data_IF_633857257103
#
_entry.id   IF_633857257103
#
_cell.length_a   1.000
_cell.length_b   1.000
_cell.length_c   1.000
_cell.angle_alpha   90.00
_cell.angle_beta   90.00
_cell.angle_gamma   90.00
#
_symmetry.space_group_name_H-M   'P 1'
#
loop_
_entity.id
_entity.type
_entity.pdbx_description
1 polymer ?
#
# COMPACT_ATOMS: atom_id res chain seq x y z
N UNK A 1 -16.92 -24.87 33.02
CA UNK A 1 -16.32 -24.81 31.88
C UNK A 1 -16.14 -24.10 30.66
N UNK A 2 -17.54 -24.28 30.04
CA UNK A 2 -18.40 -23.17 29.13
C UNK A 2 -17.71 -21.92 28.91
N UNK A 3 -17.92 -21.14 30.46
CA UNK A 3 -17.97 -19.83 30.62
C UNK A 3 -16.32 -19.23 30.52
N UNK A 4 -15.37 -19.84 30.96
CA UNK A 4 -14.11 -19.92 31.12
C UNK A 4 -13.59 -19.79 29.53
N UNK A 5 -14.20 -21.09 28.69
CA UNK A 5 -14.10 -20.84 27.36
C UNK A 5 -14.58 -19.85 26.40
N UNK A 6 -15.73 -19.02 26.62
CA UNK A 6 -16.42 -18.27 26.04
C UNK A 6 -15.47 -16.86 26.67
N UNK A 7 -15.19 -16.25 27.75
CA UNK A 7 -14.54 -15.40 28.21
C UNK A 7 -13.08 -15.63 27.77
N UNK A 8 -12.25 -16.44 26.63
CA UNK A 8 -11.16 -17.00 26.67
C UNK A 8 -11.17 -16.79 25.10
N UNK A 9 -12.42 -16.65 24.39
CA UNK A 9 -12.62 -16.61 22.82
C UNK A 9 -13.34 -15.01 23.03
N UNK A 10 -13.92 -14.73 23.63
CA UNK A 10 -13.85 -13.26 23.32
C UNK A 10 -12.47 -11.83 23.87
N UNK A 11 -11.79 -12.40 24.27
CA UNK A 11 -10.87 -11.90 24.71
C UNK A 11 -9.87 -12.27 23.10
N UNK A 12 -9.91 -13.26 22.88
CA UNK A 12 -9.46 -13.46 21.75
C UNK A 12 -9.65 -12.27 20.55
N UNK A 13 -10.89 -12.39 20.28
CA UNK A 13 -11.83 -11.80 19.37
C UNK A 13 -11.57 -10.33 19.64
N UNK A 14 -11.64 -9.95 20.76
CA UNK A 14 -11.80 -8.18 21.27
C UNK A 14 -10.30 -8.01 20.75
N UNK A 15 -9.13 -8.83 21.34
CA UNK A 15 -8.07 -8.33 21.07
C UNK A 15 -7.57 -8.56 19.26
N UNK A 16 -8.23 -9.10 18.32
CA UNK A 16 -8.15 -9.13 16.97
C UNK A 16 -8.27 -8.04 16.57
N UNK A 17 -9.68 -7.25 17.22
CA UNK A 17 -9.82 -6.61 16.71
C UNK A 17 -9.12 -5.11 17.31
N UNK A 18 -8.84 -5.11 18.43
CA UNK A 18 -7.84 -4.03 19.36
C UNK A 18 -6.59 -3.70 18.52
N UNK A 19 -6.53 -4.65 17.76
CA UNK A 19 -5.00 -4.98 16.49
C UNK A 19 -5.37 -4.53 15.24
N UNK A 20 -6.90 -4.39 15.10
CA UNK A 20 -7.36 -3.96 13.59
C UNK A 20 -6.18 -2.35 13.39
N UNK A 21 -5.61 -2.03 12.22
CA UNK A 21 -5.13 -1.29 11.74
C UNK A 21 -5.69 -0.18 11.91
N UNK A 22 -7.17 -0.02 11.84
CA UNK A 22 -8.11 1.01 11.25
C UNK A 22 -8.22 1.96 12.76
N UNK A 23 -8.32 1.09 13.87
CA UNK A 23 -8.66 1.44 15.71
C UNK A 23 -6.77 2.05 16.40
N UNK A 24 -5.93 2.06 15.43
CA UNK A 24 -4.66 2.53 16.14
C UNK A 24 -3.67 2.93 14.87
N UNK A 25 -3.92 4.05 14.43
CA UNK A 25 -3.23 4.74 13.69
C UNK A 25 -2.50 5.57 13.90
N UNK A 26 -1.98 5.11 15.10
CA UNK A 26 -0.59 6.41 15.66
C UNK A 26 0.36 4.97 15.91
N UNK A 27 1.65 6.15 16.07
CA UNK A 27 3.25 5.10 16.43
C UNK A 27 2.94 4.89 17.90
N UNK A 28 2.37 3.57 18.37
CA UNK A 28 2.32 2.71 19.35
C UNK A 28 3.08 1.55 19.35
N UNK A 29 3.18 0.95 20.65
CA UNK A 29 3.63 -0.35 20.58
C UNK A 29 2.74 -1.71 19.93
N UNK A 30 1.44 -0.98 19.90
CA UNK A 30 0.35 -2.01 19.31
C UNK A 30 0.55 -1.58 18.04
N UNK A 31 1.06 -0.70 17.27
CA UNK A 31 1.37 -0.67 15.68
C UNK A 31 2.37 -1.38 15.35
N UNK A 32 3.18 -2.20 16.08
CA UNK A 32 4.68 -3.19 16.04
C UNK A 32 3.56 -4.20 15.95
N UNK A 33 2.89 -5.03 17.24
CA UNK A 33 2.06 -5.88 17.10
C UNK A 33 0.85 -6.23 15.78
N UNK A 34 0.37 -4.80 15.19
CA UNK A 34 -0.28 -4.76 14.07
C UNK A 34 0.49 -5.35 12.43
N UNK A 35 1.34 -5.07 12.79
CA UNK A 35 2.48 -5.14 11.73
C UNK A 35 2.48 -6.89 11.22
N UNK A 36 2.67 -7.62 12.85
CA UNK A 36 3.05 -8.69 12.61
C UNK A 36 1.64 -9.76 12.05
N UNK A 37 0.17 -9.12 12.33
CA UNK A 37 -0.71 -9.71 11.99
C UNK A 37 -1.32 -9.20 10.52
N UNK A 38 -1.44 -7.85 10.25
CA UNK A 38 -1.39 -7.53 9.00
C UNK A 38 -0.36 -6.96 7.98
N UNK A 39 0.60 -6.85 8.17
CA UNK A 39 1.50 -6.36 7.17
C UNK A 39 1.52 -4.92 6.40
N UNK A 40 2.32 -4.87 5.09
CA UNK A 40 1.71 -4.08 4.72
C UNK A 40 0.62 -4.47 3.40
N UNK A 41 -0.82 -4.08 3.08
CA UNK A 41 -1.28 -3.98 1.64
C UNK A 41 -1.69 -3.29 0.76
N UNK A 42 -1.56 -3.74 -0.59
CA UNK A 42 -1.46 -3.07 -1.68
C UNK A 42 -3.14 -3.37 -2.41
N UNK A 43 -3.90 -2.38 -2.76
CA UNK A 43 -5.16 -2.55 -2.92
C UNK A 43 -5.33 -1.82 -4.70
N UNK A 44 -5.27 -2.50 -5.71
CA UNK A 44 -5.16 -1.57 -6.97
C UNK A 44 -6.66 -1.64 -7.70
N UNK A 45 -7.22 -0.64 -7.83
CA UNK A 45 -8.46 -0.68 -8.41
C UNK A 45 -8.57 0.42 -9.61
N UNK A 46 -9.24 -0.60 -10.71
CA UNK A 46 -9.14 -0.22 -12.07
C UNK A 46 -10.55 -0.30 -12.98
N UNK A 47 -10.97 0.54 -13.74
CA UNK A 47 -12.47 0.17 -14.98
C UNK A 47 -11.72 -0.79 -15.80
N UNK A 48 -12.96 -1.23 -16.70
CA UNK A 48 -12.63 -2.10 -17.53
C UNK A 48 -11.84 -1.61 -18.81
N UNK A 49 -11.51 -0.45 -18.76
CA UNK A 49 -10.98 -0.16 -20.30
C UNK A 49 -8.91 -0.15 -19.94
N UNK A 50 -8.72 -0.54 -18.25
CA UNK A 50 -7.36 -0.42 -17.85
C UNK A 50 -6.90 -2.55 -18.13
N UNK A 51 -6.17 -2.72 -18.89
CA UNK A 51 -5.46 -3.75 -19.24
C UNK A 51 -4.47 -4.00 -17.73
N UNK A 52 -4.81 -4.85 -16.28
CA UNK A 52 -4.07 -5.35 -15.16
C UNK A 52 -2.76 -5.14 -15.75
N UNK A 53 -2.29 -6.37 -16.88
CA UNK A 53 -0.98 -7.31 -16.82
C UNK A 53 -0.18 -5.96 -17.82
N UNK A 54 -0.71 -4.58 -17.87
CA UNK A 54 0.37 -3.83 -18.76
C UNK A 54 0.35 -2.80 -16.90
N UNK A 55 0.33 -2.88 -15.84
CA UNK A 55 0.73 -2.36 -14.99
C UNK A 55 1.77 -3.17 -13.94
N UNK A 56 2.57 -2.05 -13.70
CA UNK A 56 3.83 -2.21 -12.73
C UNK A 56 3.65 -1.43 -11.49
N UNK A 57 4.22 -1.92 -10.46
CA UNK A 57 4.60 -1.28 -9.41
C UNK A 57 5.89 -1.09 -8.45
N UNK A 58 6.54 -0.36 -8.65
CA UNK A 58 7.98 -0.51 -7.81
C UNK A 58 7.68 0.42 -6.26
N UNK A 59 8.01 -0.26 -5.77
CA UNK A 59 8.58 0.17 -4.12
C UNK A 59 10.20 0.99 -4.36
N UNK A 60 10.69 1.49 -4.04
CA UNK A 60 11.61 2.43 -3.82
C UNK A 60 11.93 2.93 -2.92
N UNK A 61 12.99 2.96 -2.06
CA UNK A 61 13.58 3.56 -1.03
C UNK A 61 15.02 5.01 -1.45
N UNK A 62 14.37 5.79 -0.63
CA UNK A 62 15.87 6.97 -1.01
C UNK A 62 16.92 7.55 -0.65
N UNK A 63 16.56 6.77 0.78
CA UNK A 63 17.92 6.68 1.55
C UNK A 63 18.80 6.11 1.77
N UNK A 64 20.18 7.55 1.83
CA UNK A 64 21.11 6.94 1.58
C UNK A 64 22.67 6.02 2.38
N UNK A 65 21.75 5.35 3.58
CA UNK A 65 22.78 4.71 4.36
C UNK A 65 22.14 3.06 4.25
N UNK A 66 21.46 2.69 3.56
CA UNK A 66 20.90 1.27 3.46
C UNK A 66 21.39 0.97 1.82
N UNK A 67 21.63 -0.55 1.95
CA UNK A 67 21.76 -1.26 0.64
C UNK A 67 20.05 -1.48 -0.31
N UNK A 68 19.69 -0.23 -0.20
CA UNK A 68 18.55 0.28 -1.28
C UNK A 68 18.32 -0.77 -2.22
N UNK A 69 17.43 -1.27 -2.55
CA UNK A 69 17.03 -2.49 -3.38
C UNK A 69 15.77 -1.78 -3.98
N UNK A 70 15.30 -1.18 -5.19
CA UNK A 70 14.51 -1.45 -5.92
C UNK A 70 13.50 -2.75 -6.22
N UNK A 71 12.20 -2.74 -5.51
CA UNK A 71 11.51 -3.80 -5.70
C UNK A 71 10.47 -3.56 -6.72
N UNK A 72 10.05 -4.58 -7.44
CA UNK A 72 8.86 -4.71 -8.08
C UNK A 72 7.85 -5.21 -7.28
N UNK A 73 6.50 -4.81 -6.88
CA UNK A 73 6.12 -5.35 -5.70
C UNK A 73 4.62 -5.67 -6.27
N UNK A 74 3.96 -4.97 -7.67
CA UNK A 74 2.82 -5.74 -8.34
C UNK A 74 3.27 -5.43 -9.81
N UNK A 75 2.83 -6.86 -10.89
CA UNK A 75 3.17 -6.63 -12.04
C UNK A 75 2.24 -7.83 -12.36
N UNK A 76 1.81 -8.09 -14.09
CA UNK A 76 1.13 -8.92 -14.91
C UNK A 76 -0.23 -9.26 -13.82
N UNK A 77 -0.86 -8.25 -13.22
CA UNK A 77 -2.38 -8.18 -12.93
C UNK A 77 -1.95 -8.54 -11.48
N UNK A 78 -1.13 -9.13 -10.42
CA UNK A 78 -0.89 -9.87 -9.28
C UNK A 78 0.15 -8.79 -8.64
N UNK A 79 0.15 -9.11 -7.49
CA UNK A 79 1.28 -8.56 -6.33
C UNK A 79 2.17 -9.74 -6.13
N UNK A 80 3.53 -9.44 -6.32
CA UNK A 80 4.53 -10.39 -6.63
C UNK A 80 5.60 -10.63 -5.24
N UNK A 81 5.64 -8.95 -4.94
CA UNK A 81 6.39 -9.23 -2.90
C UNK A 81 5.67 -8.33 -2.40
N UNK A 82 5.83 -8.80 -1.19
CA UNK A 82 5.46 -7.40 -0.63
C UNK A 82 5.69 -6.42 -0.14
N UNK A 83 5.39 -5.07 0.34
CA UNK A 83 5.62 -3.90 0.48
C UNK A 83 6.69 -3.74 1.58
N UNK A 84 8.30 -3.34 1.65
CA UNK A 84 9.13 -3.51 2.96
C UNK A 84 8.24 -2.29 3.74
N UNK A 85 8.97 -2.69 5.11
CA UNK A 85 7.81 -1.50 6.36
C UNK A 85 9.67 -0.91 6.38
N UNK A 86 10.33 -0.17 6.16
CA UNK A 86 11.47 0.27 6.17
C UNK A 86 11.21 1.89 7.04
N UNK A 87 12.05 1.81 7.94
CA UNK A 87 12.26 3.64 8.13
C UNK A 87 13.13 4.44 7.16
N UNK A 88 12.58 5.31 6.72
CA UNK A 88 13.41 6.36 5.94
C UNK A 88 12.04 6.95 5.24
N UNK A 89 12.45 8.09 3.54
CA UNK A 89 11.71 7.71 2.75
C UNK A 89 11.98 6.55 1.28
N UNK A 90 10.56 6.82 1.08
CA UNK A 90 10.03 5.78 0.33
C UNK A 90 9.18 6.37 -0.70
N UNK A 91 9.16 5.57 -1.91
CA UNK A 91 8.09 5.64 -2.78
C UNK A 91 7.69 4.47 -3.62
N UNK A 92 6.24 4.49 -3.66
CA UNK A 92 5.68 3.42 -4.68
C UNK A 92 5.38 4.32 -6.49
N UNK A 93 6.47 3.90 -7.36
CA UNK A 93 6.25 4.32 -8.57
C UNK A 93 5.16 3.24 -9.25
N UNK A 94 3.81 3.85 -9.58
CA UNK A 94 3.33 3.25 -10.92
C UNK A 94 3.69 3.51 -12.33
N UNK A 95 3.72 2.28 -12.72
CA UNK A 95 4.11 2.11 -14.29
C UNK A 95 2.90 1.37 -15.18
N UNK A 96 2.79 2.27 -16.32
CA UNK A 96 1.49 1.69 -17.02
C UNK A 96 1.90 1.62 -18.61
N UNK A 97 2.18 0.04 -19.38
CA UNK A 97 3.03 -0.04 -20.25
C UNK A 97 3.94 0.68 -20.26
N UNK A 98 5.25 0.26 -19.50
CA UNK A 98 6.41 0.93 -19.27
C UNK A 98 6.47 2.70 -18.95
N UNK A 99 5.66 3.29 -19.26
CA UNK A 99 5.47 4.49 -19.00
C UNK A 99 5.25 4.97 -17.31
N UNK A 100 5.99 5.80 -16.58
CA UNK A 100 5.62 6.65 -15.27
C UNK A 100 4.15 7.18 -15.03
N UNK A 101 3.34 6.81 -14.86
CA UNK A 101 1.96 7.26 -14.52
C UNK A 101 1.61 7.81 -12.74
N UNK A 102 3.10 7.78 -12.22
CA UNK A 102 2.49 8.46 -11.06
C UNK A 102 3.35 7.55 -10.29
N UNK A 103 3.34 8.21 -8.75
CA UNK A 103 4.23 8.20 -7.60
C UNK A 103 3.24 8.45 -6.42
N UNK A 104 3.17 7.07 -5.30
CA UNK A 104 3.07 7.64 -4.04
C UNK A 104 4.43 7.92 -3.05
N UNK A 105 4.49 8.61 -2.66
CA UNK A 105 5.40 9.42 -1.67
C UNK A 105 5.15 8.91 -0.50
N UNK A 106 6.25 8.38 0.69
CA UNK A 106 5.90 8.25 2.39
C UNK A 106 7.08 8.28 3.00
N UNK A 107 7.17 8.82 4.02
CA UNK A 107 8.13 9.51 4.68
C UNK A 107 7.94 8.45 6.31
N UNK A 108 8.63 7.59 6.72
CA UNK A 108 7.88 6.69 7.88
C UNK A 108 9.31 6.79 9.15
N UNK A 109 9.03 7.05 9.84
CA UNK A 109 9.91 7.22 11.37
C UNK A 109 10.59 6.26 11.49
N UNK A 110 8.97 5.19 11.77
CA UNK A 110 9.65 4.07 12.57
C UNK A 110 9.84 2.60 11.69
N UNK A 111 10.04 1.76 11.61
CA UNK A 111 10.08 0.38 10.95
C UNK A 111 8.77 -0.23 11.22
N UNK A 112 8.87 -1.13 10.42
CA UNK A 112 7.54 -2.56 11.18
C UNK A 112 6.48 -1.91 11.15
N UNK A 113 5.70 -0.71 10.64
CA UNK A 113 4.40 -0.32 10.55
C UNK A 113 3.53 -0.86 9.32
N UNK A 114 2.33 -1.27 9.97
CA UNK A 114 1.39 -1.34 9.13
C UNK A 114 0.87 -0.36 8.22
N UNK A 115 0.32 -0.73 6.78
CA UNK A 115 0.00 0.82 5.96
C UNK A 115 -0.75 -0.27 4.67
N UNK A 116 -2.01 0.17 4.72
CA UNK A 116 -2.91 0.15 3.30
C UNK A 116 -2.31 1.06 2.29
N UNK A 117 -2.07 0.39 1.47
CA UNK A 117 -2.21 1.54 0.00
C UNK A 117 -2.77 0.99 -1.06
N UNK A 118 -3.34 2.03 -1.14
CA UNK A 118 -4.65 2.17 -2.14
C UNK A 118 -4.30 3.32 -3.50
N UNK A 119 -4.34 2.37 -4.38
CA UNK A 119 -3.71 2.69 -6.12
C UNK A 119 -5.27 2.79 -6.81
N UNK A 120 -5.52 4.09 -7.15
CA UNK A 120 -6.70 3.94 -8.39
C UNK A 120 -6.22 4.44 -9.90
N UNK A 121 -6.88 3.41 -10.88
CA UNK A 121 -6.24 4.12 -11.92
C UNK A 121 -7.55 3.71 -13.21
N UNK A 122 -7.87 4.67 -13.68
CA UNK A 122 -8.89 5.05 -14.11
C UNK A 122 -8.44 5.28 -16.04
N UNK A 123 -8.86 4.59 -17.23
CA UNK A 123 -9.01 5.13 -18.27
C UNK A 123 -10.51 5.87 -18.75
N UNK A 124 -10.33 7.03 -19.14
CA UNK A 124 -11.86 7.53 -19.84
C UNK A 124 -10.88 8.78 -21.12
N UNK A 125 -11.85 8.63 -22.08
CA UNK A 125 -11.73 9.62 -23.39
C UNK A 125 -10.22 9.87 -23.34
N UNK A 126 -9.37 8.63 -23.91
CA UNK A 126 -7.86 8.78 -23.81
C UNK A 126 -6.95 9.58 -22.87
N UNK A 127 -7.30 9.51 -21.70
CA UNK A 127 -7.08 10.35 -20.57
C UNK A 127 -6.97 8.92 -19.19
N UNK A 128 -5.67 8.72 -18.78
CA UNK A 128 -5.41 8.08 -17.51
C UNK A 128 -5.55 8.86 -16.46
N UNK A 129 -6.56 8.33 -15.52
CA UNK A 129 -6.66 9.46 -13.98
C UNK A 129 -6.04 8.36 -13.09
N UNK A 130 -5.21 8.91 -12.40
CA UNK A 130 -4.06 8.10 -11.19
C UNK A 130 -4.31 8.90 -9.99
N UNK A 131 -4.68 8.00 -9.25
CA UNK A 131 -4.85 8.55 -7.84
C UNK A 131 -4.45 7.15 -6.81
N UNK A 132 -3.07 7.92 -5.65
CA UNK A 132 -3.13 7.33 -4.96
C UNK A 132 -3.10 7.33 -3.04
N UNK A 133 -3.35 6.60 -2.49
CA UNK A 133 -3.72 6.67 -1.04
C UNK A 133 -2.97 5.79 0.10
N UNK A 134 -2.26 6.16 0.92
CA UNK A 134 -1.89 5.57 2.26
C UNK A 134 -2.67 5.60 3.38
N UNK A 135 -2.78 4.73 3.81
CA UNK A 135 -3.74 4.73 5.13
C UNK A 135 -2.74 4.03 6.32
N UNK A 136 -2.82 4.66 7.45
CA UNK A 136 -2.10 4.24 8.26
C UNK A 136 -1.39 4.90 9.12
N UNK A 137 -0.28 4.44 10.17
CA UNK A 137 0.46 6.13 11.03
C UNK A 137 1.05 6.83 10.31
N UNK A 138 1.49 6.70 8.90
CA UNK A 138 2.49 7.70 8.34
C UNK A 138 0.98 7.70 6.86
N UNK A 139 0.06 8.45 6.88
CA UNK A 139 -0.49 8.23 5.55
C UNK A 139 -0.10 9.10 4.79
N UNK A 140 -0.64 9.16 3.58
CA UNK A 140 -0.22 10.13 2.86
C UNK A 140 -1.95 9.95 1.50
N UNK A 141 -2.41 11.33 0.97
CA UNK A 141 -3.01 11.14 -0.34
C UNK A 141 -2.63 12.18 -1.35
N UNK A 142 -2.02 11.70 -2.51
CA UNK A 142 -1.46 12.61 -3.33
C UNK A 142 -3.11 13.14 -4.08
N UNK A 143 -2.92 14.00 -4.73
CA UNK A 143 -3.77 14.77 -5.42
C UNK A 143 -3.88 13.61 -6.61
N UNK A 144 -4.95 13.38 -7.61
CA UNK A 144 -5.63 12.73 -8.57
C UNK A 144 -4.31 13.47 -9.84
N UNK A 145 -3.85 12.85 -10.42
CA UNK A 145 -3.28 13.53 -11.70
C UNK A 145 -4.07 12.43 -13.34
N UNK A 146 -3.82 13.72 -13.71
CA UNK A 146 -4.70 12.96 -15.65
C UNK A 146 -3.26 13.29 -16.11
N UNK A 147 -3.30 12.60 -16.90
CA UNK A 147 -2.25 12.26 -17.90
C UNK A 147 -2.84 12.04 -19.41
N UNK A 148 -2.71 12.68 -20.67
CA UNK A 148 -3.02 12.48 -21.98
C UNK A 148 -2.31 11.58 -22.37
N UNK A 149 -2.92 10.14 -22.63
CA UNK A 149 -2.31 8.95 -23.56
C UNK A 149 -2.26 9.65 -24.62
N UNK A 150 -0.87 9.71 -24.81
CA UNK A 150 -0.24 9.82 -26.50
C UNK A 150 -0.42 8.69 -27.27
N UNK A 151 -1.63 8.30 -27.90
CA UNK A 151 -1.79 7.10 -28.73
C UNK A 151 -1.25 6.41 -28.78
N UNK A 152 -2.18 5.03 -29.19
CA UNK A 152 -1.92 3.94 -28.75
C UNK A 152 -1.43 3.03 -27.53
N UNK A 153 -2.36 2.46 -26.76
CA UNK A 153 -2.15 1.11 -26.17
C UNK A 153 -2.90 -0.35 -26.69
#
# INVERSE_FOLDING_TARGET
>A
MTYFKNILSSLLIVGIFALHPSLNKGETPFTYLQHFVYGNSLTISTNSAINKNLLEVKWICETQNITCKDLVVYKNGKQINDIPSERGKQKLIVFYNQNKIGEISQNKTTEKQAHQYNIELLSKNESLFFSGEIIGPSPYKGPPTSILSVASL
#
